data_IF_153223433475
#
_entry.id   IF_153223433475
#
_cell.length_a   1.000
_cell.length_b   1.000
_cell.length_c   1.000
_cell.angle_alpha   90.00
_cell.angle_beta   90.00
_cell.angle_gamma   90.00
#
_symmetry.space_group_name_H-M   'P 1'
#
loop_
_entity.id
_entity.type
_entity.pdbx_description
1 polymer ?
#
# COMPACT_ATOMS: atom_id res chain seq x y z
N UNK A 1 -8.48 5.83 -11.36
CA UNK A 1 -9.25 4.52 -11.33
C UNK A 1 -9.15 3.48 -10.34
N UNK A 2 -9.98 3.46 -9.39
CA UNK A 2 -10.12 2.95 -7.92
C UNK A 2 -9.52 1.44 -8.26
N UNK A 3 -9.02 1.05 -9.54
CA UNK A 3 -8.91 -1.00 -9.48
C UNK A 3 -7.62 -0.54 -10.29
N UNK A 4 -6.74 0.02 -9.95
CA UNK A 4 -5.27 0.22 -10.39
C UNK A 4 -4.74 0.47 -9.14
N UNK A 5 -3.39 -0.48 -8.57
CA UNK A 5 -3.57 -1.58 -9.51
C UNK A 5 -4.38 -2.54 -8.58
N UNK A 6 -4.64 -3.93 -9.61
CA UNK A 6 -5.24 -5.10 -9.08
C UNK A 6 -5.38 -5.38 -7.76
N UNK A 7 -6.22 -6.16 -7.27
CA UNK A 7 -6.06 -7.14 -5.95
C UNK A 7 -5.02 -8.18 -5.78
N UNK A 8 -4.96 -8.60 -6.89
CA UNK A 8 -4.44 -10.01 -7.31
C UNK A 8 -2.93 -9.57 -7.82
N UNK A 9 -2.32 -8.75 -8.49
CA UNK A 9 -1.39 -8.03 -8.08
C UNK A 9 -0.83 -7.66 -6.86
N UNK A 10 -1.40 -7.27 -6.31
CA UNK A 10 -1.10 -6.81 -4.36
C UNK A 10 -0.77 -7.90 -3.86
N UNK A 11 -2.03 -9.23 -3.90
CA UNK A 11 -1.99 -10.26 -3.02
C UNK A 11 -0.60 -11.21 -2.98
N UNK A 12 0.06 -11.34 -4.64
CA UNK A 12 1.09 -11.85 -5.32
C UNK A 12 2.32 -11.07 -4.49
N UNK A 13 2.22 -9.59 -5.04
CA UNK A 13 3.73 -9.13 -4.45
C UNK A 13 3.78 -8.98 -3.36
N UNK A 14 2.92 -9.05 -2.38
CA UNK A 14 3.46 -9.58 -0.65
C UNK A 14 3.18 -10.50 -0.89
N UNK A 15 3.39 -11.40 -1.52
CA UNK A 15 3.43 -13.16 -0.68
C UNK A 15 4.72 -13.20 -1.54
N UNK A 16 5.13 -14.99 -1.10
CA UNK A 16 6.74 -15.04 -1.49
C UNK A 16 6.27 -16.23 -2.39
N UNK A 17 7.04 -16.71 -3.08
CA UNK A 17 7.59 -17.51 -4.24
C UNK A 17 5.93 -18.56 -4.23
N UNK A 18 5.52 -18.06 -5.17
CA UNK A 18 4.04 -18.41 -5.71
C UNK A 18 2.97 -18.89 -4.36
N UNK A 19 2.82 -18.35 -3.05
CA UNK A 19 2.32 -18.21 -2.52
C UNK A 19 1.61 -16.85 -1.75
N UNK A 20 0.78 -16.58 -2.65
CA UNK A 20 0.00 -15.17 -2.26
C UNK A 20 -0.67 -14.79 -0.97
N UNK A 21 -0.17 -13.56 -0.44
CA UNK A 21 -1.18 -13.29 0.91
C UNK A 21 -2.69 -13.09 0.82
N UNK A 22 -3.30 -13.40 1.74
CA UNK A 22 -4.68 -13.25 1.96
C UNK A 22 -5.08 -11.88 1.85
N UNK A 23 -6.41 -11.41 1.09
CA UNK A 23 -7.07 -10.32 1.13
C UNK A 23 -7.56 -9.51 2.06
N UNK A 24 -7.76 -10.25 3.91
CA UNK A 24 -7.25 -9.69 4.97
C UNK A 24 -5.78 -8.94 5.20
N UNK A 25 -4.76 -9.65 5.01
CA UNK A 25 -3.30 -9.12 5.05
C UNK A 25 -3.20 -8.43 4.11
N UNK A 26 -3.41 -7.90 3.02
CA UNK A 26 -3.81 -6.61 2.02
C UNK A 26 -4.18 -5.60 2.57
N UNK A 27 -5.49 -5.77 3.22
CA UNK A 27 -6.23 -4.63 3.93
C UNK A 27 -5.35 -3.99 5.10
N UNK A 28 -4.87 -4.55 5.83
CA UNK A 28 -4.04 -4.58 7.23
C UNK A 28 -2.67 -3.74 6.62
N UNK A 29 -2.14 -4.92 5.84
CA UNK A 29 -0.58 -3.83 5.18
C UNK A 29 -0.83 -2.64 4.56
N UNK A 30 -1.79 -2.31 3.05
CA UNK A 30 -2.35 -1.38 2.95
C UNK A 30 -2.38 -0.14 3.71
N UNK A 31 -3.38 -0.37 4.63
CA UNK A 31 -3.80 0.38 5.33
C UNK A 31 -2.67 1.19 6.42
N UNK A 32 -1.83 0.18 6.61
CA UNK A 32 -0.81 0.29 8.12
C UNK A 32 0.44 1.50 7.23
N UNK A 33 0.45 1.32 5.77
CA UNK A 33 1.30 1.66 4.88
C UNK A 33 0.77 3.32 4.67
N UNK A 34 -0.54 2.96 4.33
CA UNK A 34 -1.56 4.84 4.01
C UNK A 34 -1.34 5.79 5.19
N UNK A 35 -1.54 4.91 6.58
CA UNK A 35 -1.18 5.84 7.42
C UNK A 35 0.71 6.32 7.55
N UNK A 36 1.50 5.47 7.68
CA UNK A 36 2.72 6.13 7.24
C UNK A 36 2.93 7.14 6.83
N UNK A 37 2.10 7.12 5.32
CA UNK A 37 2.19 8.36 3.92
C UNK A 37 1.52 9.50 4.68
N UNK A 38 0.43 9.53 5.58
CA UNK A 38 -0.43 10.52 5.65
C UNK A 38 0.34 10.90 6.77
N UNK A 39 1.34 10.35 7.83
CA UNK A 39 1.65 10.95 8.78
C UNK A 39 3.04 11.65 8.67
N UNK A 40 3.23 11.01 7.35
CA UNK A 40 5.08 11.89 6.56
C UNK A 40 4.34 13.37 6.19
N UNK A 41 3.25 13.16 5.54
CA UNK A 41 2.85 13.93 4.94
C UNK A 41 2.20 15.55 5.65
N UNK A 42 1.58 14.89 7.39
CA UNK A 42 1.51 15.98 8.04
C UNK A 42 2.21 16.48 8.18
N UNK A 43 3.52 15.75 8.64
CA UNK A 43 4.69 16.54 9.24
C UNK A 43 5.61 17.45 8.51
N UNK A 44 5.01 17.48 7.03
CA UNK A 44 5.84 18.43 6.07
C UNK A 44 4.98 19.88 5.84
N UNK A 45 4.01 19.73 6.34
CA UNK A 45 2.90 21.11 6.03
C UNK A 45 1.63 20.28 5.08
N UNK A 46 1.22 21.35 4.57
CA UNK A 46 -0.01 20.73 3.48
C UNK A 46 0.24 21.31 2.93
N UNK A 47 0.51 20.68 1.54
CA UNK A 47 0.99 20.89 0.09
C UNK A 47 -0.71 21.18 -0.81
N UNK A 48 -0.63 22.34 -1.32
CA UNK A 48 -2.25 22.62 -1.73
C UNK A 48 -2.24 21.26 -3.66
N UNK A 49 -0.98 21.04 -3.82
CA UNK A 49 -0.73 20.31 -5.50
C UNK A 49 -0.48 18.90 -5.05
N UNK A 50 -0.96 18.45 -3.55
CA UNK A 50 -0.61 16.35 -2.74
C UNK A 50 -2.38 16.40 -3.06
N UNK A 51 -3.07 16.22 -3.92
CA UNK A 51 -4.44 15.29 -4.19
C UNK A 51 -3.87 13.83 -4.21
N UNK A 52 -2.84 13.56 -3.40
CA UNK A 52 -3.01 11.92 -3.96
C UNK A 52 -3.53 10.98 -2.99
N UNK A 53 -4.43 10.09 -3.03
CA UNK A 53 -4.80 9.20 -1.83
C UNK A 53 -4.03 8.34 -1.14
N UNK A 54 -4.00 8.71 0.15
CA UNK A 54 -2.53 8.02 0.32
C UNK A 54 -2.67 6.61 0.48
N UNK A 55 -4.13 6.40 0.28
CA UNK A 55 -3.55 4.77 0.16
C UNK A 55 -4.17 4.08 -1.25
N UNK A 56 -3.73 4.48 -2.36
CA UNK A 56 -3.34 4.96 -3.61
C UNK A 56 -2.06 4.64 -4.01
N UNK A 57 -1.63 5.56 -2.77
CA UNK A 57 0.51 5.87 -3.13
C UNK A 57 0.76 4.04 -2.18
N UNK A 58 -0.22 4.08 -1.23
CA UNK A 58 0.58 2.37 -0.64
C UNK A 58 0.04 1.26 -1.26
N UNK A 59 -0.87 1.58 -2.24
CA UNK A 59 -1.48 0.31 -3.52
C UNK A 59 -0.23 0.36 -4.14
N UNK A 60 0.49 1.67 -5.22
CA UNK A 60 1.59 1.97 -5.84
C UNK A 60 2.46 0.91 -5.25
N UNK A 61 2.87 1.27 -3.96
CA UNK A 61 4.51 0.86 -3.50
C UNK A 61 4.31 -0.58 -3.09
N UNK A 62 3.27 -1.40 -2.68
CA UNK A 62 3.41 -2.19 -2.73
C UNK A 62 3.27 -3.19 -3.96
N UNK A 63 2.37 -2.86 -4.76
CA UNK A 63 2.77 -2.70 -6.31
C UNK A 63 3.74 -3.06 -7.32
N UNK A 64 4.40 -2.07 -6.61
CA UNK A 64 6.22 -2.28 -7.15
C UNK A 64 7.84 -3.06 -5.97
N UNK A 65 6.82 -3.46 -5.23
CA UNK A 65 7.35 -4.53 -4.29
C UNK A 65 8.24 -3.47 -3.49
N UNK A 66 7.92 -2.31 -3.17
CA UNK A 66 8.63 -1.35 -2.02
C UNK A 66 8.36 -2.08 -0.73
N UNK A 67 7.20 -2.70 -0.44
CA UNK A 67 6.68 -2.87 0.63
C UNK A 67 6.78 -4.77 1.06
N UNK A 68 7.48 -4.94 1.96
CA UNK A 68 7.30 -6.56 2.02
C UNK A 68 6.38 -6.69 3.48
N UNK A 69 5.62 -8.00 3.55
CA UNK A 69 5.53 -8.17 5.26
C UNK A 69 6.03 -9.62 5.79
N UNK A 70 6.01 -9.28 6.61
CA UNK A 70 6.64 -10.73 7.56
C UNK A 70 5.30 -10.59 8.63
N UNK A 71 5.55 -12.08 8.85
CA UNK A 71 4.45 -12.86 9.86
C UNK A 71 5.47 -12.98 11.06
N UNK A 72 5.28 -12.47 11.90
CA UNK A 72 5.88 -12.79 13.34
C UNK A 72 5.19 -14.35 13.65
#
# INVERSE_FOLDING_TARGET
MINQPSVDVLINKLGTDGQPVSRYCLCVVAAKRARQVLEHHMAQGPNPNEYLKEISVACQEIADGKIKCTKD
#
